data_IF_682183977289
#
_entry.id   IF_682183977289
#
_cell.length_a   1.000
_cell.length_b   1.000
_cell.length_c   1.000
_cell.angle_alpha   90.00
_cell.angle_beta   90.00
_cell.angle_gamma   90.00
#
_symmetry.space_group_name_H-M   'P 1'
#
loop_
_entity.id
_entity.type
_entity.pdbx_description
1 polymer ?
#
# COMPACT_ATOMS: atom_id res chain seq x y z
N UNK A 1 -6.40 3.33 12.04
CA UNK A 1 -6.01 4.42 12.49
C UNK A 1 -5.86 4.86 13.69
N UNK A 2 -5.23 4.78 14.82
CA UNK A 2 -5.30 5.17 16.37
C UNK A 2 -4.95 6.68 16.48
N UNK A 3 -5.89 7.68 16.75
CA UNK A 3 -5.31 8.98 16.76
C UNK A 3 -4.06 9.51 17.87
N UNK A 4 -2.95 9.53 17.82
CA UNK A 4 -2.20 10.11 18.83
C UNK A 4 -1.47 11.57 18.29
N UNK A 5 -0.95 12.36 19.37
CA UNK A 5 -0.61 13.65 19.02
C UNK A 5 0.60 13.42 20.58
N UNK A 6 1.36 14.83 19.14
CA UNK A 6 3.04 14.89 20.53
C UNK A 6 2.50 16.35 21.22
N UNK A 7 3.55 15.86 21.95
CA UNK A 7 3.56 16.98 23.47
C UNK A 7 3.13 18.65 22.87
N UNK A 8 3.52 19.09 22.07
CA UNK A 8 2.98 19.76 21.35
C UNK A 8 2.00 20.34 19.89
N UNK A 9 1.43 19.48 20.28
CA UNK A 9 0.03 19.04 19.77
C UNK A 9 -0.09 18.64 18.66
N UNK A 10 1.12 18.66 17.77
CA UNK A 10 1.27 18.28 16.46
C UNK A 10 0.51 16.66 16.08
N UNK A 11 -0.12 16.34 14.78
CA UNK A 11 -0.78 14.98 14.72
C UNK A 11 0.25 13.95 14.33
N UNK A 12 0.29 12.58 15.07
CA UNK A 12 1.20 11.74 15.02
C UNK A 12 0.81 10.27 14.99
N UNK A 13 -0.25 10.43 14.19
CA UNK A 13 -0.98 9.24 14.47
C UNK A 13 -0.81 8.12 13.99
N UNK A 14 -1.09 7.04 14.60
CA UNK A 14 -0.55 5.47 14.48
C UNK A 14 -1.62 5.44 12.96
N UNK A 15 -1.03 5.12 11.94
CA UNK A 15 -1.44 4.62 10.33
C UNK A 15 -0.91 3.45 9.68
N UNK A 16 -1.77 2.37 10.19
CA UNK A 16 -1.30 1.27 9.75
C UNK A 16 -1.90 0.77 8.53
N UNK A 17 -1.53 0.92 7.08
CA UNK A 17 -1.78 1.01 5.76
C UNK A 17 -0.90 -0.26 4.88
N UNK A 18 -1.58 -1.45 4.67
CA UNK A 18 -0.88 -2.51 4.29
C UNK A 18 -1.87 -3.36 3.08
N UNK A 19 -1.22 -4.12 2.33
CA UNK A 19 -1.80 -5.37 1.47
C UNK A 19 -1.65 -6.72 1.69
N UNK A 20 -2.52 -7.10 1.71
CA UNK A 20 -2.97 -9.20 2.11
C UNK A 20 -1.64 -9.76 1.39
N UNK A 21 -1.05 -9.50 0.38
CA UNK A 21 0.15 -9.42 -0.24
C UNK A 21 1.68 -9.32 0.38
N UNK A 22 2.49 -10.06 0.10
CA UNK A 22 4.14 -10.28 0.48
C UNK A 22 4.57 -8.51 -0.30
N UNK A 23 4.52 -8.28 -1.60
CA UNK A 23 4.52 -7.29 -2.14
C UNK A 23 3.37 -6.96 -2.50
N UNK A 24 3.49 -5.68 -2.61
CA UNK A 24 2.20 -4.75 -3.91
C UNK A 24 2.79 -4.63 -5.18
N UNK A 25 1.10 -4.65 -5.38
CA UNK A 25 1.56 -4.50 -7.05
C UNK A 25 2.18 -3.71 -8.07
N UNK A 26 1.75 -2.47 -7.23
CA UNK A 26 2.59 -1.40 -7.77
C UNK A 26 4.18 -1.61 -7.81
N UNK A 27 4.89 -2.41 -6.70
CA UNK A 27 6.31 -2.34 -6.78
C UNK A 27 6.61 -3.67 -7.51
N UNK A 28 5.51 -4.43 -8.32
CA UNK A 28 6.01 -5.43 -9.11
C UNK A 28 5.63 -4.29 -10.40
N UNK A 29 5.12 -3.59 -10.76
CA UNK A 29 5.24 -2.45 -11.62
C UNK A 29 5.76 -1.40 -11.77
N UNK A 30 7.03 -1.50 -11.19
CA UNK A 30 7.97 -0.57 -10.66
C UNK A 30 9.56 -1.09 -11.13
N UNK A 31 9.02 -2.63 -10.63
CA UNK A 31 9.90 -3.55 -11.32
C UNK A 31 10.53 -3.95 -12.59
N UNK A 32 9.24 -4.15 -13.06
CA UNK A 32 8.71 -4.16 -14.55
C UNK A 32 9.21 -2.90 -15.38
N UNK A 33 9.11 -1.97 -14.76
CA UNK A 33 9.48 -0.56 -15.58
C UNK A 33 11.02 0.06 -15.49
N UNK A 34 11.71 -0.39 -13.87
CA UNK A 34 13.08 -0.18 -14.15
C UNK A 34 14.25 -1.39 -14.00
N UNK A 35 13.48 -2.57 -13.70
CA UNK A 35 14.68 -3.63 -13.65
C UNK A 35 15.02 -3.71 -12.62
N UNK A 36 14.62 -3.49 -11.28
CA UNK A 36 14.70 -3.37 -10.07
C UNK A 36 14.10 -5.16 -9.24
N UNK A 37 14.81 -5.34 -8.58
CA UNK A 37 15.16 -6.78 -8.13
C UNK A 37 13.53 -6.65 -6.96
N UNK A 38 12.77 -7.86 -6.99
CA UNK A 38 12.12 -8.15 -6.43
C UNK A 38 12.16 -9.39 -5.27
N UNK A 39 11.97 -9.27 -3.56
CA UNK A 39 12.03 -11.18 -3.01
C UNK A 39 11.67 -12.44 -4.18
N UNK A 40 12.64 -13.30 -3.96
CA UNK A 40 12.57 -14.48 -4.95
C UNK A 40 11.30 -15.16 -4.59
N UNK A 41 10.13 -14.64 -3.61
CA UNK A 41 9.49 -15.16 -3.15
C UNK A 41 7.97 -14.00 -3.66
N UNK A 42 8.38 -13.07 -4.18
CA UNK A 42 7.20 -12.28 -4.24
C UNK A 42 6.12 -12.97 -4.72
N UNK A 43 6.27 -13.82 -5.44
CA UNK A 43 5.07 -14.44 -6.77
C UNK A 43 5.06 -16.49 -6.38
N UNK A 44 4.21 -16.84 -7.12
CA UNK A 44 3.85 -18.06 -7.82
C UNK A 44 3.81 -18.49 -8.90
N UNK A 45 4.62 -18.74 -9.73
CA UNK A 45 3.89 -19.48 -11.44
C UNK A 45 2.96 -20.45 -11.28
N UNK A 46 2.95 -20.65 -12.48
CA UNK A 46 1.77 -21.44 -13.16
C UNK A 46 1.93 -23.14 -12.53
N UNK A 47 3.19 -23.46 -12.15
CA UNK A 47 3.85 -24.88 -11.53
C UNK A 47 4.07 -24.39 -10.13
N UNK A 48 3.71 -23.01 -9.47
CA UNK A 48 3.04 -23.22 -7.96
C UNK A 48 4.90 -23.06 -7.17
N UNK A 49 5.84 -22.51 -8.38
CA UNK A 49 7.28 -22.27 -7.85
C UNK A 49 7.74 -20.86 -7.32
N UNK A 50 8.33 -20.40 -6.31
CA UNK A 50 8.38 -19.11 -6.32
C UNK A 50 9.00 -18.61 -7.81
N UNK A 51 8.47 -16.83 -7.55
CA UNK A 51 8.92 -16.21 -8.74
C UNK A 51 8.82 -14.94 -8.31
N UNK A 52 10.19 -14.30 -8.89
CA UNK A 52 10.13 -12.40 -8.97
C UNK A 52 10.38 -11.71 -10.34
N UNK A 53 9.71 -12.59 -11.69
CA UNK A 53 9.47 -12.43 -12.82
C UNK A 53 8.11 -11.56 -12.59
N UNK A 54 8.42 -10.48 -13.02
CA UNK A 54 6.84 -9.88 -13.27
C UNK A 54 5.83 -9.98 -14.28
N UNK A 55 6.72 -10.62 -15.34
CA UNK A 55 5.64 -11.66 -16.35
C UNK A 55 4.79 -12.76 -15.65
N UNK A 56 5.37 -13.62 -14.71
CA UNK A 56 4.58 -13.94 -13.53
C UNK A 56 2.65 -13.66 -13.46
N UNK A 57 2.67 -12.26 -13.57
CA UNK A 57 0.93 -12.06 -13.27
C UNK A 57 0.80 -10.84 -14.87
N UNK A 58 1.60 -10.68 -15.67
CA UNK A 58 1.72 -9.66 -15.94
C UNK A 58 1.66 -10.16 -17.95
N UNK A 59 2.07 -11.20 -17.65
CA UNK A 59 2.25 -12.54 -19.22
C UNK A 59 2.57 -11.68 -20.32
N UNK A 60 1.96 -11.90 -21.35
CA UNK A 60 2.82 -11.18 -22.23
C UNK A 60 2.06 -9.10 -22.49
N UNK A 61 1.22 -9.29 -21.46
CA UNK A 61 1.17 -7.92 -21.23
C UNK A 61 2.57 -6.63 -20.56
N UNK A 62 3.61 -7.10 -19.98
CA UNK A 62 4.51 -7.30 -19.58
C UNK A 62 5.04 -5.81 -19.84
N UNK A 63 5.15 -6.13 -21.17
CA UNK A 63 6.13 -5.21 -22.00
C UNK A 63 5.42 -3.52 -22.37
N UNK A 64 3.82 -4.01 -22.00
CA UNK A 64 3.03 -2.62 -22.56
C UNK A 64 2.89 -1.31 -21.43
N UNK A 65 2.78 -0.03 -21.81
CA UNK A 65 2.53 1.08 -21.36
C UNK A 65 1.72 0.32 -19.85
N UNK A 66 0.61 -0.31 -19.68
CA UNK A 66 -0.18 -0.28 -18.79
C UNK A 66 -0.66 -1.63 -18.91
N UNK A 67 0.46 -2.78 -18.10
CA UNK A 67 0.49 -4.43 -18.38
C UNK A 67 -0.98 -4.57 -17.15
N UNK A 68 -1.53 -5.60 -17.86
CA UNK A 68 -2.02 -6.03 -17.16
C UNK A 68 -2.82 -6.76 -16.09
N UNK A 69 -2.18 -6.67 -14.77
CA UNK A 69 -2.45 -7.46 -13.90
C UNK A 69 -2.71 -9.05 -13.83
N UNK A 70 -3.24 -9.61 -14.98
CA UNK A 70 -4.17 -10.27 -15.13
C UNK A 70 -3.98 -11.25 -15.85
N UNK A 71 -3.08 -10.99 -17.03
CA UNK A 71 -2.83 -11.32 -18.40
C UNK A 71 -1.50 -12.73 -17.84
N UNK A 72 -0.78 -12.69 -17.11
CA UNK A 72 -0.30 -14.22 -16.62
C UNK A 72 -1.06 -15.28 -15.84
N UNK A 73 -0.50 -16.28 -15.59
CA UNK A 73 -0.82 -17.81 -15.23
C UNK A 73 -0.76 -17.29 -13.52
N UNK A 74 0.32 -16.82 -13.00
CA UNK A 74 0.59 -16.90 -11.68
C UNK A 74 -0.37 -16.04 -11.16
N UNK A 75 0.41 -15.66 -9.41
CA UNK A 75 -0.19 -15.13 -8.63
C UNK A 75 0.59 -14.15 -7.46
N UNK A 76 0.14 -13.25 -6.89
CA UNK A 76 1.06 -12.80 -5.89
C UNK A 76 0.85 -13.73 -4.44
N UNK A 77 2.06 -13.64 -3.69
CA UNK A 77 2.18 -14.40 -2.72
C UNK A 77 1.59 -13.68 -1.68
N UNK A 78 0.94 -14.14 -0.68
CA UNK A 78 0.22 -13.04 0.41
C UNK A 78 1.51 -13.12 1.67
N UNK A 79 1.66 -12.09 2.63
CA UNK A 79 2.41 -11.93 3.72
C UNK A 79 2.15 -13.17 4.47
N UNK A 80 2.78 -14.01 5.33
CA UNK A 80 2.85 -14.41 6.33
C UNK A 80 2.45 -15.55 6.02
N UNK A 81 2.00 -16.29 4.65
CA UNK A 81 1.29 -17.49 4.69
C UNK A 81 -0.06 -17.37 4.50
N UNK A 82 -0.36 -18.25 5.17
CA UNK A 82 -1.95 -18.90 5.59
C UNK A 82 -2.62 -17.24 6.47
N UNK A 83 -2.02 -16.39 6.77
CA UNK A 83 -2.18 -15.16 7.89
C UNK A 83 -2.99 -14.16 6.55
N UNK A 84 -1.84 -13.68 5.92
CA UNK A 84 -2.49 -13.14 4.64
C UNK A 84 -3.69 -13.51 3.93
N UNK A 85 -3.59 -15.12 3.51
CA UNK A 85 -4.47 -15.45 2.93
C UNK A 85 -5.73 -15.57 3.31
N UNK A 86 -5.85 -15.29 4.55
CA UNK A 86 -6.96 -15.48 5.58
C UNK A 86 -7.22 -14.28 6.25
N UNK A 87 -6.46 -13.04 5.92
CA UNK A 87 -6.69 -11.49 5.98
C UNK A 87 -7.72 -11.12 4.73
N UNK A 88 -7.34 -11.49 3.28
CA UNK A 88 -7.21 -11.28 2.11
C UNK A 88 -8.88 -11.81 2.35
N UNK A 89 -9.38 -13.24 2.56
CA UNK A 89 -10.67 -13.89 2.46
C UNK A 89 -11.53 -12.70 2.82
N UNK A 90 -11.22 -12.70 4.21
CA UNK A 90 -12.12 -11.60 5.27
C UNK A 90 -12.26 -10.11 4.34
N UNK A 91 -11.22 -9.77 3.96
CA UNK A 91 -11.49 -8.62 3.02
C UNK A 91 -12.72 -8.90 2.10
N UNK A 92 -12.11 -9.90 1.43
CA UNK A 92 -13.55 -10.44 0.17
C UNK A 92 -14.75 -10.43 0.47
N UNK A 93 -14.98 -11.28 1.85
CA UNK A 93 -16.51 -11.65 2.32
C UNK A 93 -16.96 -10.02 2.65
N UNK A 94 -16.28 -9.23 3.67
CA UNK A 94 -16.34 -8.39 4.14
C UNK A 94 -16.78 -7.23 3.62
N UNK A 95 -15.97 -6.64 2.57
CA UNK A 95 -15.33 -5.65 1.97
C UNK A 95 -16.19 -5.76 -0.14
N UNK A 96 -16.19 -6.83 -0.31
CA UNK A 96 -16.72 -7.56 -1.41
C UNK A 96 -18.54 -8.22 -1.14
N UNK A 97 -18.40 -9.25 -0.58
CA UNK A 97 -19.71 -9.65 -0.01
C UNK A 97 -20.51 -9.04 0.61
N UNK A 98 -20.65 -8.64 1.46
CA UNK A 98 -21.50 -8.06 2.36
C UNK A 98 -21.69 -6.74 1.97
N UNK A 99 -20.81 -5.98 1.19
CA UNK A 99 -20.95 -4.43 0.50
C UNK A 99 -21.94 -4.98 -1.08
N UNK A 100 -22.16 -6.04 -1.04
CA UNK A 100 -22.43 -6.07 -2.57
C UNK A 100 -21.76 -5.69 -4.16
N UNK A 101 -20.38 -5.39 -3.68
CA UNK A 101 -19.55 -4.75 -5.14
C UNK A 101 -19.13 -6.49 -5.65
N UNK A 102 -19.20 -7.04 -4.65
CA UNK A 102 -19.30 -8.90 -5.46
C UNK A 102 -17.53 -9.84 -4.66
N UNK A 103 -17.53 -10.85 -5.23
CA UNK A 103 -16.02 -11.35 -4.83
C UNK A 103 -15.46 -11.51 -6.36
N UNK A 104 -14.41 -12.24 -6.36
CA UNK A 104 -13.96 -12.46 -7.66
C UNK A 104 -14.87 -13.70 -8.48
N UNK A 105 -15.57 -12.88 -8.78
CA UNK A 105 -16.35 -13.51 -10.28
C UNK A 105 -15.40 -12.74 -11.72
N UNK A 106 -15.02 -14.09 -12.41
CA UNK A 106 -14.73 -13.61 -13.93
C UNK A 106 -15.02 -13.21 -14.87
N UNK A 107 -16.00 -12.61 -14.47
CA UNK A 107 -17.64 -11.91 -15.62
C UNK A 107 -17.95 -11.00 -15.45
N UNK A 108 -17.22 -10.26 -13.78
CA UNK A 108 -17.92 -9.41 -14.08
C UNK A 108 -16.80 -8.10 -13.85
N UNK A 109 -17.74 -7.06 -14.12
CA UNK A 109 -17.04 -5.62 -14.14
C UNK A 109 -15.73 -5.51 -12.68
N UNK A 110 -14.88 -4.99 -12.96
CA UNK A 110 -13.83 -5.00 -12.17
C UNK A 110 -14.68 -3.36 -10.72
N UNK A 111 -14.97 -3.82 -9.58
CA UNK A 111 -15.37 -3.22 -8.96
C UNK A 111 -14.69 -3.44 -7.22
N UNK A 112 -14.53 -2.14 -6.80
CA UNK A 112 -13.82 -2.14 -5.28
C UNK A 112 -14.87 -2.22 -4.61
N UNK A 113 -14.95 -2.79 -3.18
CA UNK A 113 -15.79 -2.64 -2.56
C UNK A 113 -14.85 -2.15 -0.85
N UNK A 114 -16.14 -1.42 -0.36
CA UNK A 114 -15.24 -0.61 1.15
C UNK A 114 -16.14 -1.28 2.23
N UNK A 115 -15.79 -1.45 3.42
CA UNK A 115 -15.73 -1.68 4.70
C UNK A 115 -15.42 -0.50 6.04
N UNK A 116 -15.92 -0.10 6.04
CA UNK A 116 -15.27 1.21 7.29
C UNK A 116 -15.86 0.96 8.76
N UNK A 117 -14.74 0.41 9.62
CA UNK A 117 -15.71 -0.07 11.18
C UNK A 117 -14.81 1.26 11.95
N UNK A 118 -15.96 2.16 12.47
CA UNK A 118 -15.34 3.60 13.36
C UNK A 118 -15.88 3.16 14.98
N UNK A 119 -14.81 3.77 15.43
CA UNK A 119 -14.95 3.17 17.06
C UNK A 119 -14.93 4.12 17.48
N UNK A 120 -15.62 4.88 18.83
CA UNK A 120 -15.64 5.86 19.71
C UNK A 120 -14.70 5.66 20.77
N UNK A 121 -14.37 5.87 21.03
CA UNK A 121 -12.85 5.50 22.25
C UNK A 121 -13.36 6.02 23.66
N UNK A 122 -14.48 6.95 23.67
CA UNK A 122 -14.88 7.38 25.05
C UNK A 122 -16.38 6.26 25.38
N UNK A 123 -16.63 6.00 24.39
CA UNK A 123 -17.60 4.70 24.87
C UNK A 123 -17.42 3.21 25.73
N UNK A 124 -15.78 2.89 25.53
CA UNK A 124 -15.41 2.29 26.31
C UNK A 124 -14.12 2.51 27.02
N UNK A 125 -13.56 4.01 27.22
CA UNK A 125 -12.66 4.02 28.14
C UNK A 125 -13.37 5.38 28.57
N UNK A 126 -13.98 4.79 29.96
CA UNK A 126 -14.89 5.94 30.69
C UNK A 126 -13.72 6.89 31.65
N UNK A 127 -12.71 6.54 31.73
CA UNK A 127 -11.45 7.33 33.06
C UNK A 127 -10.43 7.84 32.28
N UNK A 128 -10.60 8.08 30.61
CA UNK A 128 -9.37 8.01 29.86
C UNK A 128 -8.00 7.59 29.74
N UNK A 129 -7.89 6.89 30.17
CA UNK A 129 -6.46 5.79 30.45
C UNK A 129 -6.22 5.39 29.55
N UNK A 130 -6.83 5.71 27.94
CA UNK A 130 -6.39 5.06 26.57
C UNK A 130 -5.26 5.88 26.19
N UNK A 131 -5.22 7.18 26.64
CA UNK A 131 -4.49 8.01 25.50
C UNK A 131 -3.17 7.87 26.34
N UNK A 132 -3.10 7.82 27.80
CA UNK A 132 -1.76 7.36 28.06
C UNK A 132 -1.52 6.10 28.14
N UNK A 133 -2.24 5.17 27.82
CA UNK A 133 -1.22 3.70 27.84
C UNK A 133 -1.01 3.98 26.09
N UNK A 134 -1.71 4.71 24.92
CA UNK A 134 -1.10 4.63 23.75
C UNK A 134 0.55 5.75 23.58
N UNK A 135 0.85 6.95 24.60
CA UNK A 135 1.43 7.45 24.50
C UNK A 135 2.70 6.51 25.20
N UNK A 136 2.11 6.41 26.06
CA UNK A 136 3.25 4.90 26.97
C UNK A 136 4.25 4.30 26.24
N UNK A 137 3.15 3.15 25.48
CA UNK A 137 3.70 2.00 24.27
C UNK A 137 4.28 2.38 23.62
N UNK A 138 3.66 4.00 22.41
CA UNK A 138 4.48 4.91 21.57
C UNK A 138 5.65 4.98 21.71
N UNK A 139 5.88 5.25 23.72
CA UNK A 139 7.52 6.03 23.65
C UNK A 139 8.54 4.81 23.76
N UNK A 140 7.63 3.89 24.32
CA UNK A 140 8.36 2.49 24.30
C UNK A 140 8.83 1.81 23.30
N UNK A 141 8.14 1.75 22.33
CA UNK A 141 8.29 1.40 21.14
C UNK A 141 9.59 2.19 20.46
N UNK A 142 9.51 3.41 20.27
CA UNK A 142 10.55 4.36 20.23
C UNK A 142 11.85 4.30 20.70
N UNK A 143 11.88 4.30 21.91
CA UNK A 143 12.91 4.04 22.87
C UNK A 143 14.01 2.70 22.77
N UNK A 144 13.12 1.66 21.93
CA UNK A 144 13.79 0.27 22.20
C UNK A 144 15.05 0.75 21.10
N UNK A 145 15.96 -0.39 21.84
CA UNK A 145 17.54 -0.08 20.98
C UNK A 145 17.22 -0.68 19.57
N UNK A 146 17.40 0.07 18.33
CA UNK A 146 17.46 -0.51 17.35
C UNK A 146 19.00 -1.88 16.57
N UNK A 147 17.96 -2.12 15.57
CA UNK A 147 19.15 -3.04 14.81
C UNK A 147 20.39 -2.54 14.98
N UNK A 148 21.48 -3.75 14.47
CA UNK A 148 22.80 -3.62 14.56
C UNK A 148 22.99 -2.15 13.09
N UNK A 149 22.14 -1.86 12.41
CA UNK A 149 22.44 -0.94 10.88
C UNK A 149 22.12 0.11 11.70
N UNK A 150 22.03 0.23 13.08
CA UNK A 150 21.68 1.72 13.40
C UNK A 150 20.39 2.55 12.96
N UNK A 151 19.45 1.94 12.46
CA UNK A 151 18.36 2.29 11.99
C UNK A 151 17.05 2.64 12.83
N UNK A 152 16.79 3.66 13.31
CA UNK A 152 15.60 4.20 14.05
C UNK A 152 14.18 2.73 14.04
N UNK A 153 14.17 2.62 15.33
CA UNK A 153 12.73 2.04 15.06
C UNK A 153 11.24 3.03 14.65
N UNK A 154 10.62 2.41 13.37
CA UNK A 154 9.88 3.09 13.00
C UNK A 154 8.54 2.28 13.39
N UNK A 155 7.41 3.38 14.07
CA UNK A 155 5.97 2.59 13.96
C UNK A 155 5.15 2.89 12.50
N UNK A 156 3.84 2.39 12.32
CA UNK A 156 3.54 2.50 11.07
C UNK A 156 2.31 4.05 11.09
N UNK A 157 2.70 4.47 9.73
CA UNK A 157 2.50 6.17 9.63
C UNK A 157 4.06 6.94 9.82
N UNK A 158 4.94 6.57 10.32
CA UNK A 158 6.11 7.55 10.18
C UNK A 158 6.65 7.65 8.57
N UNK A 159 7.53 6.57 7.96
CA UNK A 159 7.58 6.45 6.86
C UNK A 159 6.88 7.79 5.92
N UNK A 160 5.66 7.53 6.22
CA UNK A 160 4.53 8.31 5.11
C UNK A 160 4.78 9.65 5.73
N UNK A 161 4.26 10.15 7.31
CA UNK A 161 5.38 11.67 7.55
C UNK A 161 6.24 12.00 6.98
N UNK A 162 7.43 10.97 7.01
CA UNK A 162 8.70 11.52 6.33
C UNK A 162 8.80 12.02 5.58
N UNK A 163 7.93 11.26 4.36
CA UNK A 163 8.30 11.10 2.79
C UNK A 163 6.84 12.64 2.66
N UNK A 164 6.28 12.77 3.19
CA UNK A 164 4.93 14.09 3.18
C UNK A 164 5.77 15.17 3.16
N UNK A 165 6.46 15.69 4.75
CA UNK A 165 7.51 16.09 4.12
C UNK A 165 8.62 16.38 3.89
N UNK A 166 9.27 15.46 3.16
CA UNK A 166 10.16 15.41 2.10
C UNK A 166 9.42 16.29 1.08
N UNK A 167 8.41 15.74 0.12
CA UNK A 167 7.74 16.26 -0.78
C UNK A 167 6.98 17.28 -0.77
N UNK A 168 6.67 18.02 0.67
CA UNK A 168 6.55 19.64 0.45
C UNK A 168 7.43 20.48 0.50
N UNK A 169 8.81 19.80 0.54
CA UNK A 169 10.02 20.77 0.66
C UNK A 169 10.70 20.51 -0.91
N UNK A 170 10.08 19.46 -1.16
CA UNK A 170 11.36 18.73 -2.77
C UNK A 170 10.23 19.00 -3.60
N UNK A 171 9.12 18.36 -3.74
CA UNK A 171 8.01 18.20 -4.58
C UNK A 171 8.34 16.91 -5.01
N UNK A 172 7.63 16.15 -5.99
CA UNK A 172 7.43 14.75 -6.47
C UNK A 172 8.01 14.72 -7.68
N UNK A 173 9.60 13.73 -7.67
CA UNK A 173 10.32 12.89 -8.62
C UNK A 173 9.03 12.31 -9.88
N UNK A 174 8.65 12.70 -10.78
CA UNK A 174 8.16 12.00 -12.11
C UNK A 174 9.02 11.63 -13.10
N UNK A 175 9.09 10.58 -13.31
CA UNK A 175 9.77 9.74 -14.81
C UNK A 175 9.13 10.57 -15.58
N UNK A 176 10.35 10.18 -16.92
CA UNK A 176 9.99 11.04 -18.53
C UNK A 176 8.52 10.35 -19.08
N UNK A 177 8.44 9.30 -18.83
CA UNK A 177 7.04 8.52 -19.74
C UNK A 177 5.94 8.72 -18.78
N UNK A 178 5.87 9.21 -17.31
CA UNK A 178 4.75 9.38 -16.60
C UNK A 178 4.58 11.15 -17.19
N UNK A 179 5.12 11.53 -17.21
CA UNK A 179 5.19 13.17 -17.19
C UNK A 179 4.66 13.44 -19.06
N UNK A 180 5.22 11.98 -20.25
CA UNK A 180 4.96 12.35 -21.78
C UNK A 180 3.08 11.94 -21.63
N UNK A 181 2.78 10.95 -20.39
CA UNK A 181 1.21 10.83 -20.73
C UNK A 181 0.35 11.72 -19.66
N UNK A 182 1.17 12.51 -18.94
CA UNK A 182 0.20 13.41 -18.31
C UNK A 182 0.40 14.45 -19.91
N UNK A 183 1.28 14.88 -20.39
CA UNK A 183 0.98 16.02 -21.09
C UNK A 183 0.12 15.09 -22.86
N UNK A 184 0.17 13.97 -23.00
CA UNK A 184 -0.93 13.34 -23.37
C UNK A 184 -2.17 13.66 -23.59
N UNK A 185 -2.86 13.41 -21.99
CA UNK A 185 -4.12 13.51 -21.38
C UNK A 185 -4.20 14.62 -21.52
N UNK A 186 -3.38 15.62 -21.09
CA UNK A 186 -3.62 17.20 -20.50
C UNK A 186 -4.15 17.24 -22.09
N UNK A 187 -3.55 17.36 -23.60
CA UNK A 187 -3.72 17.51 -24.87
C UNK A 187 -5.15 17.30 -25.07
N UNK A 188 -5.75 15.71 -24.80
CA UNK A 188 -6.72 15.41 -24.87
C UNK A 188 -7.34 16.22 -24.57
N UNK A 189 -7.82 16.09 -22.83
CA UNK A 189 -8.88 17.03 -22.20
C UNK A 189 -9.07 18.24 -22.12
N UNK A 190 -7.83 19.15 -22.66
CA UNK A 190 -8.14 20.51 -22.49
C UNK A 190 -7.62 20.82 -21.09
N UNK A 191 -6.97 20.38 -20.41
CA UNK A 191 -6.43 20.78 -18.79
C UNK A 191 -5.22 20.67 -18.95
N UNK A 192 -4.87 21.76 -18.54
CA UNK A 192 -3.20 22.27 -18.47
C UNK A 192 -2.38 21.58 -17.49
N UNK A 193 -1.75 20.86 -17.93
CA UNK A 193 -0.53 20.30 -16.43
C UNK A 193 0.30 21.85 -15.82
N UNK A 194 -0.07 21.57 -14.71
CA UNK A 194 1.12 22.77 -13.53
C UNK A 194 2.17 23.02 -14.18
N UNK A 195 2.73 23.71 -14.82
CA UNK A 195 3.88 24.37 -14.73
C UNK A 195 5.22 24.18 -14.05
N UNK A 196 4.75 23.30 -13.04
CA UNK A 196 5.86 22.58 -12.55
C UNK A 196 5.84 21.40 -12.56
N UNK A 197 4.70 20.51 -13.37
CA UNK A 197 5.12 19.49 -13.73
C UNK A 197 5.54 19.10 -15.10
N UNK A 198 6.06 19.79 -15.47
CA UNK A 198 7.15 20.00 -17.08
C UNK A 198 8.46 20.44 -16.52
#
# INVERSE_FOLDING_TARGET
GVPHYNADGSADHYILDFATSRVAEGKILVSQKTGSTLPSDAMVDEDGQDSDNPRTIYGPSADSQIPNPRGGEGAIQTFGDHKGSGLGLACELLAGALTGAGTNAIERKFCNGMLSIVLDPKKFDTDSAMVAEIDAFIASIRDAEPRADGQAVLIPGDPERRRRAHVAEHGISLDEAIRDQLVLISNELGVAVPSAAL
#
